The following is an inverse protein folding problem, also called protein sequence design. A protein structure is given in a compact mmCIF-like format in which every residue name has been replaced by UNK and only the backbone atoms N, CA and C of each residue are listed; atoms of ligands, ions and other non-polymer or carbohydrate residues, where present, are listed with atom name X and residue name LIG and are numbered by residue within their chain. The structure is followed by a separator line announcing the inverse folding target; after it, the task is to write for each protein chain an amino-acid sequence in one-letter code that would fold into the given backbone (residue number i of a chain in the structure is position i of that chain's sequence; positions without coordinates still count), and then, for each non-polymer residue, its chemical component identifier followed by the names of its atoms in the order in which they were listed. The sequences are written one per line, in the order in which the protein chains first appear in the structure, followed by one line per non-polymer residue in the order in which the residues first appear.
data_IF_522359099497
#
_entry.id   IF_522359099497
#
_cell.length_a   1.000
_cell.length_b   1.000
_cell.length_c   1.000
_cell.angle_alpha   90.00
_cell.angle_beta   90.00
_cell.angle_gamma   90.00
#
_symmetry.space_group_name_H-M   'P 1'
#
loop_
_entity.id
_entity.type
_entity.pdbx_description
1 polymer ?
#
# COMPACT_ATOMS: atom_id res chain seq x y z
N UNK A 1 -17.20 8.60 4.74
CA UNK A 1 -16.51 7.34 4.39
C UNK A 1 -15.37 7.07 5.55
N UNK A 2 -14.71 7.80 6.48
CA UNK A 2 -14.21 7.77 7.51
C UNK A 2 -14.58 7.22 8.75
N UNK A 3 -15.93 7.43 8.83
CA UNK A 3 -15.91 6.43 9.97
C UNK A 3 -16.07 5.09 9.82
N UNK A 4 -16.56 4.37 8.10
CA UNK A 4 -16.18 3.46 8.05
C UNK A 4 -15.12 2.39 7.93
N UNK A 5 -14.00 3.38 7.74
CA UNK A 5 -12.90 2.89 7.70
C UNK A 5 -12.24 2.58 9.45
N UNK A 6 -12.49 3.34 10.41
CA UNK A 6 -12.18 3.24 11.86
C UNK A 6 -13.56 2.03 12.31
N UNK A 7 -14.63 1.92 11.89
CA UNK A 7 -15.15 0.76 12.15
C UNK A 7 -14.69 -0.55 11.77
N UNK A 8 -14.07 -0.12 10.48
CA UNK A 8 -13.20 -1.88 9.98
C UNK A 8 -12.41 -2.05 10.67
N UNK A 9 -11.26 -1.07 11.25
CA UNK A 9 -10.50 -1.49 11.88
C UNK A 9 -10.25 -1.94 12.93
N UNK A 10 -11.46 -1.27 14.10
CA UNK A 10 -11.73 -1.84 14.69
C UNK A 10 -12.62 -3.33 14.85
N UNK A 11 -13.26 -3.42 14.12
CA UNK A 11 -13.71 -4.81 13.79
C UNK A 11 -12.52 -5.52 13.80
N UNK A 12 -11.22 -5.61 13.06
CA UNK A 12 -10.62 -6.30 12.74
C UNK A 12 -9.53 -6.68 14.25
N UNK A 13 -9.34 -5.21 15.19
CA UNK A 13 -8.85 -5.14 16.40
C UNK A 13 -9.89 -6.39 17.25
N UNK A 14 -10.94 -6.33 17.36
CA UNK A 14 -11.88 -7.14 17.90
C UNK A 14 -11.61 -8.92 17.35
N UNK A 15 -12.07 -9.07 15.90
CA UNK A 15 -11.14 -10.55 15.63
C UNK A 15 -10.03 -11.04 15.74
N UNK A 16 -9.03 -9.94 15.95
CA UNK A 16 -7.70 -10.41 16.20
C UNK A 16 -7.69 -10.92 18.03
N UNK A 17 -8.11 -9.75 18.33
CA UNK A 17 -8.28 -10.30 19.99
C UNK A 17 -9.09 -11.50 20.51
N UNK A 18 -10.48 -11.97 19.39
CA UNK A 18 -10.94 -13.05 19.69
C UNK A 18 -9.99 -14.59 19.56
N UNK A 19 -9.67 -14.41 18.41
CA UNK A 19 -8.48 -15.24 17.90
C UNK A 19 -7.56 -15.46 18.68
N UNK A 20 -6.54 -14.26 19.39
CA UNK A 20 -6.13 -14.76 20.05
C UNK A 20 -6.27 -15.39 21.43
N UNK A 21 -7.84 -14.76 22.18
CA UNK A 21 -8.15 -15.59 23.53
C UNK A 21 -8.81 -16.88 22.96
N UNK A 22 -9.64 -17.09 21.86
CA UNK A 22 -9.46 -18.85 21.47
C UNK A 22 -8.38 -19.32 21.30
N UNK A 23 -7.24 -18.88 20.87
CA UNK A 23 -5.66 -19.48 20.61
C UNK A 23 -5.36 -19.99 22.14
N UNK A 24 -5.13 -18.86 22.89
CA UNK A 24 -5.08 -19.00 24.36
C UNK A 24 -5.43 -19.98 25.05
N UNK A 25 -6.75 -20.00 24.96
CA UNK A 25 -7.75 -21.38 25.86
C UNK A 25 -7.45 -22.62 24.73
N UNK A 26 -6.86 -22.80 23.85
CA UNK A 26 -6.66 -24.32 23.05
C UNK A 26 -5.56 -24.60 23.28
N UNK A 27 -4.57 -24.01 23.62
CA UNK A 27 -2.94 -23.48 23.86
C UNK A 27 -3.06 -24.49 25.17
N UNK A 28 -3.87 -23.54 25.92
CA UNK A 28 -4.11 -23.98 27.41
C UNK A 28 -4.81 -25.51 27.59
N UNK A 29 -5.95 -25.55 27.17
CA UNK A 29 -6.41 -27.22 27.72
C UNK A 29 -5.15 -28.07 26.57
N UNK A 30 -4.51 -27.81 25.28
CA UNK A 30 -3.72 -29.06 25.07
C UNK A 30 -2.46 -28.90 25.88
N UNK A 31 -1.83 -28.04 27.17
CA UNK A 31 -1.07 -28.23 28.27
C UNK A 31 -1.37 -29.03 28.87
N UNK A 32 -2.90 -28.41 29.76
CA UNK A 32 -3.76 -29.49 30.65
C UNK A 32 -3.70 -31.04 30.39
N UNK A 33 -4.01 -31.01 29.05
CA UNK A 33 -4.89 -33.00 28.78
C UNK A 33 -3.17 -33.38 27.92
N UNK A 34 -2.21 -32.69 27.70
CA UNK A 34 -1.24 -33.70 26.58
C UNK A 34 0.23 -33.17 26.89
N UNK A 35 0.23 -32.10 28.19
CA UNK A 35 1.30 -31.56 29.01
C UNK A 35 1.85 -31.06 27.92
N UNK A 36 3.29 -30.26 28.73
CA UNK A 36 3.78 -28.91 27.96
C UNK A 36 4.35 -28.66 26.46
N UNK A 37 4.82 -30.26 26.78
CA UNK A 37 5.95 -30.20 24.65
C UNK A 37 4.42 -30.45 23.63
N UNK A 38 3.49 -30.99 23.89
CA UNK A 38 2.46 -31.15 22.55
C UNK A 38 1.90 -29.90 22.20
N UNK A 39 1.87 -28.88 23.57
CA UNK A 39 1.58 -27.45 22.96
C UNK A 39 2.01 -26.27 22.68
N UNK A 40 3.63 -26.87 23.01
CA UNK A 40 4.53 -26.14 22.47
C UNK A 40 4.52 -26.33 20.62
N UNK A 41 4.43 -27.69 20.42
CA UNK A 41 4.65 -28.04 19.04
C UNK A 41 3.36 -27.65 18.45
N UNK A 42 2.33 -27.52 19.15
CA UNK A 42 1.07 -26.78 18.48
C UNK A 42 1.56 -25.23 18.31
N UNK A 43 2.23 -24.48 19.36
CA UNK A 43 2.02 -23.04 18.54
C UNK A 43 3.22 -23.00 17.85
N UNK A 44 4.43 -23.72 17.78
CA UNK A 44 5.42 -24.22 16.92
C UNK A 44 4.56 -24.53 14.75
N UNK A 45 3.71 -25.22 15.45
CA UNK A 45 2.85 -25.65 14.29
C UNK A 45 1.83 -24.45 13.73
N UNK A 46 1.18 -23.85 14.41
CA UNK A 46 0.43 -22.56 14.20
C UNK A 46 1.20 -21.53 13.47
N UNK A 47 2.58 -20.99 14.02
CA UNK A 47 3.44 -20.24 13.12
C UNK A 47 3.66 -20.30 11.81
N UNK A 48 4.04 -22.35 11.80
CA UNK A 48 4.82 -22.59 10.71
C UNK A 48 3.90 -22.30 9.34
N UNK A 49 2.23 -22.52 9.75
CA UNK A 49 1.48 -22.57 8.85
C UNK A 49 1.16 -20.79 8.25
N UNK A 50 0.90 -19.69 9.45
CA UNK A 50 1.10 -18.93 9.20
C UNK A 50 2.35 -17.97 8.38
N UNK A 51 3.33 -18.67 7.96
CA UNK A 51 4.54 -18.18 6.90
C UNK A 51 4.21 -18.62 5.56
N UNK A 52 3.04 -19.45 4.97
CA UNK A 52 2.78 -19.66 3.74
C UNK A 52 2.22 -18.82 3.37
N UNK A 53 2.74 -17.45 3.27
CA UNK A 53 2.33 -16.61 1.84
C UNK A 53 3.24 -17.04 1.01
N UNK A 54 2.36 -17.15 -0.30
CA UNK A 54 3.00 -17.92 -1.37
C UNK A 54 3.93 -16.98 -2.13
N UNK A 55 4.68 -17.64 -3.03
CA UNK A 55 6.00 -16.48 -3.65
C UNK A 55 5.02 -16.29 -4.80
N UNK A 56 4.69 -15.06 -4.70
CA UNK A 56 4.18 -14.35 -5.53
C UNK A 56 5.20 -13.40 -5.26
N UNK A 57 6.04 -12.87 -6.19
CA UNK A 57 7.15 -11.84 -6.49
C UNK A 57 7.16 -10.53 -5.79
N UNK A 58 7.25 -10.24 -4.36
CA UNK A 58 7.73 -9.11 -4.48
C UNK A 58 6.54 -8.28 -5.16
N UNK A 59 5.33 -8.07 -4.25
CA UNK A 59 4.53 -7.84 -5.61
C UNK A 59 4.44 -6.22 -4.48
N UNK A 60 5.46 -5.44 -4.50
CA UNK A 60 5.08 -4.20 -3.63
C UNK A 60 3.98 -3.46 -3.61
N UNK A 61 3.50 -2.68 -2.74
CA UNK A 61 2.14 -1.53 -2.42
C UNK A 61 2.74 -0.89 -3.46
N UNK A 62 3.83 -0.48 -3.95
CA UNK A 62 4.22 0.90 -4.61
C UNK A 62 4.18 -0.32 -5.96
N UNK A 63 3.45 0.43 -7.27
CA UNK A 63 3.99 -0.01 -8.64
C UNK A 63 4.15 1.47 -9.17
N UNK A 64 5.73 0.86 -9.36
CA UNK A 64 6.38 1.74 -10.12
C UNK A 64 6.30 2.25 -11.39
N UNK A 65 5.84 2.97 -12.16
CA UNK A 65 5.55 3.24 -13.42
C UNK A 65 7.00 3.80 -14.10
N UNK A 66 7.68 4.04 -15.19
CA UNK A 66 9.00 4.07 -15.34
C UNK A 66 7.90 4.86 -16.71
N UNK A 67 7.94 6.13 -17.36
CA UNK A 67 7.24 6.54 -18.14
C UNK A 67 8.39 7.26 -19.26
N UNK A 68 9.41 7.53 -18.82
CA UNK A 68 10.64 7.27 -19.56
C UNK A 68 12.18 6.68 -19.32
N UNK A 69 12.98 6.13 -20.30
CA UNK A 69 14.20 5.47 -19.94
C UNK A 69 15.38 6.40 -19.56
N UNK A 70 16.18 6.70 -18.79
CA UNK A 70 17.15 7.73 -17.56
C UNK A 70 17.96 7.66 -19.14
N UNK A 71 18.64 7.10 -19.91
CA UNK A 71 19.96 6.88 -20.79
C UNK A 71 19.44 7.84 -22.06
N UNK A 72 17.91 8.14 -21.75
CA UNK A 72 17.52 8.92 -23.25
C UNK A 72 17.74 10.55 -23.64
N UNK A 73 17.60 10.78 -22.22
CA UNK A 73 17.21 12.37 -21.98
C UNK A 73 18.94 12.85 -21.23
N UNK A 74 19.37 13.98 -22.01
CA UNK A 74 20.35 15.00 -21.21
C UNK A 74 19.69 15.44 -20.49
N UNK A 75 19.29 15.14 -19.06
CA UNK A 75 18.38 15.93 -17.94
C UNK A 75 18.74 16.53 -17.33
N UNK A 76 18.82 17.31 -16.04
CA UNK A 76 19.34 18.27 -15.21
C UNK A 76 18.15 17.67 -14.29
N UNK A 77 18.40 17.07 -13.09
CA UNK A 77 18.78 16.99 -11.72
C UNK A 77 17.02 15.98 -11.61
N UNK A 78 17.29 14.72 -10.74
CA UNK A 78 15.62 14.39 -10.64
C UNK A 78 15.29 14.63 -9.52
N UNK A 79 14.13 15.69 -9.23
CA UNK A 79 13.02 16.03 -8.16
C UNK A 79 12.11 15.51 -8.10
N UNK A 80 11.93 14.67 -6.98
CA UNK A 80 11.06 14.17 -6.17
C UNK A 80 9.63 14.87 -5.79
N UNK A 81 8.14 14.80 -6.68
CA UNK A 81 6.98 15.50 -5.78
C UNK A 81 6.54 14.58 -5.00
N UNK A 82 6.27 15.24 -3.61
CA UNK A 82 5.31 14.36 -3.22
C UNK A 82 3.56 14.70 -3.21
N UNK A 83 2.36 14.41 -3.58
CA UNK A 83 1.60 14.72 -3.81
C UNK A 83 0.14 13.73 -2.38
N UNK A 84 -0.30 14.20 -1.63
CA UNK A 84 -1.29 13.45 -0.65
C UNK A 84 -2.37 13.10 -1.87
N UNK A 85 -2.75 12.07 -2.17
CA UNK A 85 -4.10 11.52 -2.42
C UNK A 85 -5.09 11.71 -1.85
N UNK A 86 -4.92 10.68 -1.00
CA UNK A 86 -6.03 11.03 0.31
C UNK A 86 -5.23 10.61 1.80
N UNK A 87 -5.79 11.09 2.80
CA UNK A 87 -5.36 11.36 4.32
C UNK A 87 -6.85 10.46 4.74
N UNK A 88 -6.69 9.64 5.36
CA UNK A 88 -7.62 8.89 6.78
C UNK A 88 -7.00 9.14 8.19
N UNK A 89 -7.68 9.24 8.82
CA UNK A 89 -7.15 9.24 10.50
C UNK A 89 -6.25 7.58 10.72
N UNK A 90 -6.03 6.55 9.95
CA UNK A 90 -5.55 5.63 9.84
C UNK A 90 -4.38 5.31 9.18
N UNK A 91 -4.54 5.61 7.29
CA UNK A 91 -3.63 5.53 6.56
C UNK A 91 -3.50 6.78 5.86
N UNK A 92 -2.57 7.36 4.70
CA UNK A 92 -2.74 8.30 3.70
C UNK A 92 -1.92 7.36 2.89
N UNK A 93 -2.76 7.49 1.31
CA UNK A 93 -2.24 7.42 0.33
C UNK A 93 -1.32 8.58 -0.45
N UNK A 94 -0.32 8.02 -0.81
CA UNK A 94 0.74 9.30 -1.50
C UNK A 94 1.00 8.52 -3.00
N UNK A 95 1.22 9.92 -3.52
CA UNK A 95 2.03 9.34 -4.81
C UNK A 95 3.47 9.95 -4.86
N UNK A 96 4.25 9.50 -5.38
CA UNK A 96 5.62 10.37 -5.59
C UNK A 96 6.04 10.40 -6.85
N UNK A 97 6.24 11.34 -7.99
CA UNK A 97 6.95 10.85 -8.79
C UNK A 97 8.12 11.71 -9.24
N UNK A 98 8.89 12.05 -10.17
CA UNK A 98 10.18 11.90 -10.23
C UNK A 98 10.10 12.81 -11.60
N UNK A 99 10.76 14.30 -12.01
CA UNK A 99 10.50 14.45 -13.51
C UNK A 99 11.92 15.32 -13.53
N UNK A 100 12.23 15.68 -14.66
CA UNK A 100 13.48 16.58 -14.78
C UNK A 100 13.25 17.33 -16.25
N UNK A 101 14.41 18.21 -16.60
CA UNK A 101 14.13 18.88 -17.18
C UNK A 101 14.93 19.02 -18.86
N UNK A 102 14.56 18.37 -19.69
CA UNK A 102 15.07 19.16 -21.05
C UNK A 102 15.96 19.75 -21.33
N UNK A 103 17.27 19.64 -21.76
CA UNK A 103 17.77 21.08 -22.27
C UNK A 103 17.49 21.48 -23.25
N UNK A 104 16.91 21.36 -24.13
CA UNK A 104 16.67 21.26 -25.69
C UNK A 104 15.56 22.28 -25.49
N UNK A 105 14.39 21.87 -24.62
CA UNK A 105 13.62 22.92 -24.94
C UNK A 105 12.75 23.19 -23.53
N UNK A 106 13.63 23.00 -22.62
CA UNK A 106 12.97 23.36 -21.25
C UNK A 106 11.98 22.66 -20.48
N UNK A 107 11.34 21.59 -21.48
CA UNK A 107 10.26 20.91 -21.27
C UNK A 107 10.35 20.16 -20.17
N UNK A 108 9.30 20.12 -18.77
CA UNK A 108 8.96 18.97 -17.68
C UNK A 108 9.11 17.59 -17.92
N UNK A 109 9.68 16.46 -17.98
CA UNK A 109 9.42 15.67 -18.47
C UNK A 109 9.08 14.33 -16.91
N UNK A 110 8.10 13.32 -16.28
CA UNK A 110 8.15 12.86 -15.84
C UNK A 110 8.67 11.47 -16.09
N UNK A 111 9.87 11.07 -15.16
CA UNK A 111 10.58 9.71 -15.01
C UNK A 111 10.11 8.60 -14.72
N UNK A 112 9.72 8.99 -13.16
CA UNK A 112 9.41 7.63 -12.55
C UNK A 112 7.81 8.14 -11.81
N UNK A 113 7.31 7.43 -11.78
CA UNK A 113 6.01 7.32 -10.62
C UNK A 113 5.80 6.51 -9.75
N UNK A 114 5.19 6.43 -8.63
CA UNK A 114 5.02 5.40 -7.86
C UNK A 114 3.94 6.01 -6.51
N UNK A 115 2.57 5.09 -6.42
CA UNK A 115 1.75 5.20 -5.09
C UNK A 115 2.54 4.65 -3.89
N UNK A 116 2.26 5.25 -2.75
CA UNK A 116 2.63 4.34 -1.57
C UNK A 116 1.59 4.96 -0.38
N UNK A 117 1.67 3.77 0.61
CA UNK A 117 0.33 3.63 1.68
C UNK A 117 1.35 4.18 3.27
N UNK A 118 1.09 4.90 3.57
CA UNK A 118 1.55 5.38 5.18
C UNK A 118 0.80 5.14 6.08
N UNK A 119 0.98 4.69 7.40
CA UNK A 119 0.08 4.64 8.37
C UNK A 119 0.08 2.84 8.22
N UNK A 120 -1.22 2.97 9.39
CA UNK A 120 -1.79 1.35 9.84
C UNK A 120 -2.24 0.66 8.32
N UNK A 121 -1.72 -0.43 8.47
CA UNK A 121 -2.33 -1.18 7.14
C UNK A 121 -2.58 -2.61 7.83
N UNK A 122 -3.96 -2.48 8.59
CA UNK A 122 -4.30 -4.13 8.84
C UNK A 122 -5.49 -4.67 8.43
N UNK A 123 -6.01 -3.71 8.02
CA UNK A 123 -7.81 -3.86 7.95
C UNK A 123 -8.19 -3.27 5.91
N UNK A 124 -7.29 -2.54 6.00
CA UNK A 124 -7.35 -1.71 4.46
C UNK A 124 -6.08 -1.85 3.82
N UNK A 125 -5.96 -2.28 3.21
CA UNK A 125 -4.92 -2.23 2.14
C UNK A 125 -5.03 -1.91 0.64
N UNK A 126 -4.28 -0.57 0.36
CA UNK A 126 -4.48 0.23 -1.33
C UNK A 126 -3.65 -0.59 -1.97
N UNK A 127 -3.81 -0.68 -3.05
CA UNK A 127 -3.60 -1.39 -4.41
C UNK A 127 -2.83 -0.46 -5.69
N UNK A 128 -2.14 0.03 -5.81
CA UNK A 128 -2.02 1.30 -7.07
C UNK A 128 -1.89 -0.03 -8.32
N UNK A 129 -3.06 0.23 -9.16
CA UNK A 129 -3.35 -0.69 -10.52
C UNK A 129 -2.48 0.39 -11.23
N UNK A 130 -2.44 1.55 -11.61
CA UNK A 130 -2.08 2.14 -12.69
C UNK A 130 -1.56 3.58 -12.42
N UNK A 131 -0.84 4.14 -12.94
CA UNK A 131 -0.29 5.36 -12.69
C UNK A 131 0.50 6.16 -14.07
N UNK A 132 -0.86 7.75 -13.85
CA UNK A 132 -0.28 8.36 -15.26
C UNK A 132 0.23 9.76 -14.58
N UNK A 133 1.08 10.13 -15.15
CA UNK A 133 1.64 11.70 -14.88
C UNK A 133 1.60 12.41 -16.40
N UNK A 134 1.45 13.73 -16.80
CA UNK A 134 1.59 14.42 -17.63
C UNK A 134 1.53 15.57 -16.97
N UNK A 135 2.40 16.21 -18.42
CA UNK A 135 2.89 17.48 -17.97
C UNK A 135 2.11 18.28 -18.76
N UNK A 136 1.43 19.34 -18.39
CA UNK A 136 0.55 20.51 -18.56
C UNK A 136 0.96 20.88 -19.60
N UNK A 137 0.12 22.06 -20.22
CA UNK A 137 0.32 22.42 -21.83
C UNK A 137 0.96 23.23 -21.61
N UNK A 138 0.98 24.38 -20.17
CA UNK A 138 1.87 25.19 -19.86
C UNK A 138 3.32 25.14 -19.04
N UNK A 139 3.42 23.85 -19.14
CA UNK A 139 4.41 23.33 -18.75
C UNK A 139 5.06 23.58 -17.06
N UNK A 140 4.11 24.00 -16.00
CA UNK A 140 4.09 24.86 -15.12
C UNK A 140 3.57 24.06 -13.69
N UNK A 141 2.49 22.48 -14.56
CA UNK A 141 2.26 21.61 -13.54
C UNK A 141 2.09 20.11 -14.15
N UNK A 142 2.59 19.36 -13.31
CA UNK A 142 1.93 17.64 -13.93
C UNK A 142 -0.16 17.42 -13.30
N UNK A 143 -0.25 17.03 -14.69
CA UNK A 143 -1.89 16.35 -14.65
C UNK A 143 -1.18 14.79 -13.78
N UNK A 144 -1.68 14.42 -12.94
CA UNK A 144 -1.79 13.39 -12.37
C UNK A 144 -3.31 12.34 -12.40
N UNK A 145 -3.07 10.83 -12.45
CA UNK A 145 -4.20 10.03 -12.23
C UNK A 145 -3.24 8.96 -11.32
N UNK A 146 -4.08 8.31 -10.78
CA UNK A 146 -3.59 7.41 -9.91
C UNK A 146 -4.86 6.65 -9.69
N UNK A 147 -4.83 5.62 -10.38
CA UNK A 147 -6.13 4.00 -10.49
C UNK A 147 -5.72 2.83 -9.60
N UNK A 148 -6.38 2.19 -8.42
CA UNK A 148 -6.04 1.21 -7.58
C UNK A 148 -7.03 0.25 -6.94
N UNK A 149 -7.29 -0.44 -6.67
CA UNK A 149 -8.28 -1.08 -5.53
C UNK A 149 -7.90 -1.26 -4.29
N UNK A 150 -8.67 -0.88 -3.46
CA UNK A 150 -8.68 -0.30 -2.19
C UNK A 150 -9.41 -2.59 -1.59
N UNK A 151 -8.39 -2.85 -0.79
CA UNK A 151 -8.79 -3.91 -0.35
C UNK A 151 -9.59 -3.69 1.20
N UNK A 152 -10.61 -4.88 1.60
CA UNK A 152 -11.19 -4.03 2.77
C UNK A 152 -10.77 -6.11 3.46
N UNK A 153 -9.68 -5.98 4.06
CA UNK A 153 -9.27 -7.65 4.87
C UNK A 153 -9.94 -7.44 6.09
N UNK A 154 -10.17 -8.55 6.66
CA UNK A 154 -9.98 -9.56 8.07
C UNK A 154 -9.34 -10.45 8.21
N UNK A 155 -8.42 -10.50 9.57
CA UNK A 155 -7.65 -11.10 9.48
C UNK A 155 -6.30 -11.48 8.65
N UNK A 156 -6.11 -10.33 8.03
CA UNK A 156 -5.35 -10.85 6.35
C UNK A 156 -6.00 -11.36 5.38
N UNK A 157 -7.23 -11.95 5.19
CA UNK A 157 -8.14 -12.59 3.89
C UNK A 157 -9.05 -11.21 3.56
N UNK A 158 -8.87 -10.82 2.19
CA UNK A 158 -9.87 -10.41 1.63
C UNK A 158 -11.49 -10.55 1.56
N UNK A 159 -11.83 -9.71 1.82
CA UNK A 159 -13.62 -9.36 1.70
C UNK A 159 -14.24 -9.10 0.69
N UNK A 160 -13.61 -7.98 0.57
CA UNK A 160 -14.15 -7.05 -0.31
C UNK A 160 -13.19 -6.03 -0.94
N UNK A 161 -13.80 -5.48 -2.22
CA UNK A 161 -12.91 -4.73 -3.53
C UNK A 161 -13.33 -3.57 -3.49
N UNK A 162 -12.71 -2.54 -3.46
CA UNK A 162 -13.36 -1.60 -4.31
C UNK A 162 -12.24 -0.83 -4.83
N UNK A 163 -12.65 -0.61 -6.45
CA UNK A 163 -11.87 0.38 -7.37
C UNK A 163 -11.95 1.82 -6.82
N UNK A 164 -11.02 2.62 -7.04
CA UNK A 164 -10.45 4.08 -6.62
C UNK A 164 -9.92 4.31 -7.53
N UNK A 165 -10.35 5.89 -8.02
CA UNK A 165 -9.63 6.82 -8.85
C UNK A 165 -9.15 7.86 -8.33
N UNK A 166 -7.55 8.44 -8.41
CA UNK A 166 -7.51 9.99 -7.89
C UNK A 166 -7.21 10.16 -9.05
N UNK A 167 -7.17 11.64 -9.20
CA UNK A 167 -6.77 12.55 -10.43
C UNK A 167 -6.46 14.38 -9.95
N UNK A 168 -5.55 15.40 -9.95
CA UNK A 168 -5.47 16.29 -9.82
C UNK A 168 -4.24 16.63 -10.85
N UNK A 169 -3.78 18.18 -10.21
CA UNK A 169 -2.83 18.53 -10.81
C UNK A 169 -1.52 18.80 -9.24
N UNK A 170 -0.43 18.60 -9.59
CA UNK A 170 0.35 19.38 -8.87
C UNK A 170 1.40 20.41 -9.72
N UNK A 171 1.65 21.54 -9.07
CA UNK A 171 2.27 22.90 -9.32
C UNK A 171 3.78 22.38 -9.19
N UNK A 172 4.70 23.22 -10.35
CA UNK A 172 6.16 23.32 -9.86
C UNK A 172 6.76 24.34 -9.66
N UNK A 173 7.28 24.11 -8.37
CA UNK A 173 7.38 25.88 -8.03
C UNK A 173 9.18 25.70 -8.91
#
# INVERSE_FOLDING_TARGET
MTILYLFWELLSIACLLLLLVAAYKAARHIKEQYGLFVALLFVIGCFAVSNRNGSDAIRNNSTTVHFVHPDSLQTYADVSHKVILEASPVASYELYFAYATNRDNGIHVPLKAFSYTSGFESGIAWRPVDIMVHTSADNKAFQYQVSGVMEWRLLGFNMFSQYKRYAGMASIE
#
